data_IF_897738634156
#
_entry.id   IF_897738634156
#
_cell.length_a   1.000
_cell.length_b   1.000
_cell.length_c   1.000
_cell.angle_alpha   90.00
_cell.angle_beta   90.00
_cell.angle_gamma   90.00
#
_symmetry.space_group_name_H-M   'P 1'
#
loop_
_entity.id
_entity.type
_entity.pdbx_description
1 polymer ?
#
# COMPACT_ATOMS: atom_id res chain seq x y z
N UNK A 1 54.67 35.09 49.14
CA UNK A 1 54.42 35.85 47.73
C UNK A 1 53.98 34.84 47.06
N UNK A 2 53.02 34.80 47.05
CA UNK A 2 52.39 33.41 46.13
C UNK A 2 52.00 34.21 44.32
N UNK A 3 52.22 33.95 43.63
CA UNK A 3 52.27 33.98 41.89
C UNK A 3 50.97 32.99 41.43
N UNK A 4 49.68 33.60 41.44
CA UNK A 4 48.73 33.14 41.15
C UNK A 4 48.73 33.02 39.04
N UNK A 5 49.01 31.93 38.61
CA UNK A 5 48.87 31.75 37.48
C UNK A 5 47.03 32.05 37.03
N UNK A 6 46.58 33.19 36.25
CA UNK A 6 45.48 32.71 35.08
C UNK A 6 46.01 32.61 33.76
N UNK A 7 45.18 31.08 33.59
CA UNK A 7 44.81 30.48 32.49
C UNK A 7 43.78 31.20 31.96
N UNK A 8 43.94 31.64 30.43
CA UNK A 8 43.23 31.86 29.97
C UNK A 8 42.49 31.07 29.26
N UNK A 9 40.83 30.89 29.59
CA UNK A 9 39.99 30.35 28.76
C UNK A 9 39.88 30.80 27.61
N UNK A 10 39.95 30.12 26.09
CA UNK A 10 39.98 29.88 24.77
C UNK A 10 38.17 29.92 24.76
N UNK A 11 37.44 30.74 24.08
CA UNK A 11 36.00 30.81 23.71
C UNK A 11 36.01 29.38 22.94
N UNK A 12 34.55 28.56 23.00
CA UNK A 12 34.71 27.54 22.08
C UNK A 12 33.90 27.65 20.35
N UNK A 13 34.94 27.16 20.21
CA UNK A 13 35.42 27.32 18.04
C UNK A 13 33.49 26.93 18.21
N UNK A 14 32.46 27.97 17.36
CA UNK A 14 31.47 27.81 16.49
C UNK A 14 31.85 26.47 15.32
N UNK A 15 31.29 25.57 15.88
CA UNK A 15 30.89 24.65 14.90
C UNK A 15 30.11 24.79 13.64
N UNK A 16 31.20 24.72 12.63
CA UNK A 16 30.88 24.92 11.43
C UNK A 16 29.61 23.91 11.16
N UNK A 17 28.43 24.33 11.10
CA UNK A 17 27.07 23.45 10.36
C UNK A 17 28.01 23.00 9.47
N UNK A 18 27.19 21.68 9.09
CA UNK A 18 27.70 21.04 7.90
C UNK A 18 26.45 21.38 7.03
N UNK A 19 27.22 22.12 6.04
CA UNK A 19 26.36 22.89 5.07
C UNK A 19 25.47 21.37 4.10
N UNK A 20 24.44 21.63 4.07
CA UNK A 20 23.07 20.74 2.66
C UNK A 20 22.89 19.78 2.98
N UNK A 21 22.03 18.97 4.01
CA UNK A 21 20.95 18.19 3.45
C UNK A 21 20.04 19.11 3.17
N UNK A 22 19.65 19.24 1.84
CA UNK A 22 18.13 19.85 1.59
C UNK A 22 17.05 19.22 2.61
N UNK A 23 16.96 20.13 3.54
CA UNK A 23 15.87 19.66 4.50
C UNK A 23 14.23 20.09 3.27
N UNK A 24 13.58 18.64 3.46
CA UNK A 24 12.43 18.63 2.74
C UNK A 24 11.76 19.69 2.71
N UNK A 25 10.68 20.51 2.31
CA UNK A 25 10.01 21.21 2.55
C UNK A 25 8.66 20.99 3.54
N UNK A 26 8.52 19.73 3.77
CA UNK A 26 7.58 19.46 5.31
C UNK A 26 8.70 18.69 5.85
N UNK A 27 9.51 19.06 7.31
CA UNK A 27 10.45 18.20 8.25
C UNK A 27 9.62 16.88 8.79
N UNK A 28 10.17 15.70 8.40
CA UNK A 28 9.55 14.85 9.12
C UNK A 28 9.40 14.75 10.45
N UNK A 29 8.29 13.96 10.79
CA UNK A 29 7.47 14.28 12.12
C UNK A 29 6.32 15.58 12.18
N UNK A 30 6.52 15.96 11.13
CA UNK A 30 5.87 17.55 11.52
C UNK A 30 4.40 17.74 10.67
N UNK A 31 3.42 17.92 11.00
CA UNK A 31 2.39 17.92 10.45
C UNK A 31 2.17 19.59 9.43
N UNK A 32 2.11 20.14 8.82
CA UNK A 32 1.78 21.06 7.77
C UNK A 32 0.54 21.11 6.89
N UNK A 33 0.13 22.51 6.68
CA UNK A 33 -0.79 22.76 5.85
C UNK A 33 -0.65 22.82 4.26
N UNK A 34 -1.38 22.96 3.23
CA UNK A 34 -1.49 22.83 1.90
C UNK A 34 0.14 23.46 1.54
N UNK A 35 0.46 24.41 2.43
CA UNK A 35 1.46 25.27 1.52
C UNK A 35 2.95 24.95 2.57
N UNK A 36 2.89 24.37 2.97
CA UNK A 36 4.39 23.57 3.91
C UNK A 36 4.73 24.22 5.35
N UNK A 37 3.08 25.10 5.51
CA UNK A 37 3.52 25.76 7.14
C UNK A 37 3.30 25.07 8.15
N UNK A 38 3.95 24.79 8.64
CA UNK A 38 3.77 23.85 10.20
C UNK A 38 2.34 23.74 11.34
N UNK A 39 1.14 23.14 11.12
CA UNK A 39 0.30 23.21 11.95
C UNK A 39 0.59 22.16 13.61
N UNK A 40 0.10 22.55 14.52
CA UNK A 40 -0.48 21.88 15.79
C UNK A 40 -0.79 20.60 15.62
N UNK A 41 -0.62 19.51 16.13
CA UNK A 41 -0.93 17.62 15.18
C UNK A 41 -2.46 18.16 16.19
N UNK A 42 -2.64 18.50 17.71
CA UNK A 42 -3.82 18.37 18.71
C UNK A 42 -4.98 19.15 17.89
N UNK A 43 -4.82 20.12 17.84
CA UNK A 43 -5.77 21.00 16.78
C UNK A 43 -6.28 20.50 15.66
N UNK A 44 -5.10 20.28 14.95
CA UNK A 44 -5.42 19.75 13.49
C UNK A 44 -6.21 18.19 13.89
N UNK A 45 -6.09 17.43 14.28
CA UNK A 45 -6.50 15.99 14.16
C UNK A 45 -8.17 16.26 15.24
N UNK A 46 -8.35 17.41 16.34
CA UNK A 46 -9.58 17.21 16.40
C UNK A 46 -10.85 17.78 15.91
N UNK A 47 -9.95 18.89 14.67
CA UNK A 47 -10.86 19.40 13.59
C UNK A 47 -11.14 18.27 12.27
N UNK A 48 -10.40 17.75 12.39
CA UNK A 48 -10.62 16.66 11.34
C UNK A 48 -11.76 15.73 11.73
N UNK A 49 -11.47 15.27 13.00
CA UNK A 49 -12.05 14.00 13.67
C UNK A 49 -13.52 14.65 13.71
N UNK A 50 -13.89 16.04 13.41
CA UNK A 50 -15.49 16.18 13.49
C UNK A 50 -15.94 15.98 11.86
N UNK A 51 -14.87 15.75 10.82
CA UNK A 51 -15.36 15.27 9.43
C UNK A 51 -16.53 13.97 9.48
N UNK A 52 -17.21 13.94 8.40
CA UNK A 52 -18.10 12.98 8.00
C UNK A 52 -17.38 11.71 7.24
N UNK A 53 -16.21 12.19 6.61
CA UNK A 53 -15.17 11.08 6.10
C UNK A 53 -13.92 11.63 6.19
N UNK A 54 -12.64 11.15 6.49
CA UNK A 54 -11.42 11.59 6.12
C UNK A 54 -10.65 10.61 5.37
N UNK A 55 -9.87 10.87 4.67
CA UNK A 55 -9.39 10.39 3.35
C UNK A 55 -7.73 10.34 3.79
N UNK A 56 -6.92 9.43 3.91
CA UNK A 56 -6.05 8.75 4.08
C UNK A 56 -5.17 8.53 2.89
N UNK A 57 -4.38 9.60 2.18
CA UNK A 57 -3.89 8.96 1.12
C UNK A 57 -2.83 8.02 0.93
N UNK A 58 -1.94 7.71 -0.04
CA UNK A 58 -1.29 6.84 0.10
C UNK A 58 -0.38 6.49 -0.82
N UNK A 59 0.83 6.31 -1.55
CA UNK A 59 1.28 5.06 -2.28
C UNK A 59 1.27 3.47 -2.14
N UNK A 60 0.82 2.91 -2.64
CA UNK A 60 0.64 2.05 -2.86
C UNK A 60 2.09 0.59 -1.92
N UNK A 61 3.12 1.48 -2.64
CA UNK A 61 4.35 0.47 -2.05
C UNK A 61 4.80 0.92 -1.44
N UNK A 62 4.78 1.96 -0.46
CA UNK A 62 5.59 2.33 0.71
C UNK A 62 5.43 2.71 2.07
N UNK A 63 5.76 1.58 2.39
CA UNK A 63 5.50 0.75 3.74
C UNK A 63 5.11 2.19 5.06
N UNK A 64 6.13 3.21 4.74
CA UNK A 64 5.91 4.09 5.75
C UNK A 64 4.79 5.30 5.53
N UNK A 65 3.70 5.25 4.12
CA UNK A 65 2.62 5.95 4.26
C UNK A 65 1.88 4.90 4.92
N UNK A 66 1.42 3.40 4.72
CA UNK A 66 1.11 2.73 5.98
C UNK A 66 0.69 3.03 7.52
N UNK A 67 2.26 2.69 7.44
CA UNK A 67 2.84 3.56 9.01
C UNK A 67 2.05 4.48 9.12
N UNK A 68 2.17 5.45 8.75
CA UNK A 68 2.02 6.73 8.91
C UNK A 68 0.08 6.97 9.08
N UNK A 69 -0.29 6.17 7.88
CA UNK A 69 -2.24 5.90 8.12
C UNK A 69 -2.73 5.14 9.22
N UNK A 70 -2.08 3.95 10.13
CA UNK A 70 -2.14 3.33 11.14
C UNK A 70 -2.13 4.29 12.42
N UNK A 71 -0.82 5.23 12.44
CA UNK A 71 -0.19 6.24 13.19
C UNK A 71 -1.75 7.40 13.55
N UNK A 72 -2.09 7.93 12.15
CA UNK A 72 -3.07 8.93 12.10
C UNK A 72 -4.30 7.94 12.39
N UNK A 73 -4.73 7.08 11.86
CA UNK A 73 -6.08 6.46 12.42
C UNK A 73 -6.36 6.00 14.10
N UNK A 74 -4.81 5.72 14.79
CA UNK A 74 -5.33 5.74 16.08
C UNK A 74 -5.27 7.34 16.51
N UNK A 75 -5.01 8.23 16.17
CA UNK A 75 -4.78 9.35 17.01
C UNK A 75 -6.65 9.92 16.67
N UNK A 76 -6.98 9.39 15.72
CA UNK A 76 -8.49 9.97 15.37
C UNK A 76 -9.27 8.90 16.36
N UNK A 77 -8.90 7.95 16.11
CA UNK A 77 -9.67 7.12 16.91
C UNK A 77 -9.53 7.22 18.52
N UNK A 78 -8.97 7.96 19.15
CA UNK A 78 -8.42 8.35 20.57
C UNK A 78 -9.53 9.79 20.50
N UNK A 79 -9.71 10.43 19.53
CA UNK A 79 -10.70 11.91 19.73
C UNK A 79 -11.54 10.97 19.48
N UNK A 80 -12.31 11.03 18.42
CA UNK A 80 -13.12 9.82 18.01
C UNK A 80 -13.44 8.57 17.69
N UNK A 81 -14.17 7.25 19.17
CA UNK A 81 -14.17 6.31 18.87
C UNK A 81 -15.49 5.45 18.22
N UNK A 82 -15.99 6.51 17.51
CA UNK A 82 -17.47 6.19 16.56
C UNK A 82 -16.96 6.38 15.27
N UNK A 83 -15.79 5.51 14.79
CA UNK A 83 -14.78 5.27 13.57
C UNK A 83 -15.38 4.03 12.46
N UNK A 84 -15.66 4.45 11.61
CA UNK A 84 -15.51 2.99 10.56
C UNK A 84 -14.34 3.24 9.35
N UNK A 85 -13.60 2.35 9.05
CA UNK A 85 -12.51 1.88 8.23
C UNK A 85 -12.79 1.97 6.90
N UNK A 86 -12.83 2.69 6.05
CA UNK A 86 -12.62 2.42 4.71
C UNK A 86 -11.37 1.92 4.06
N UNK A 87 -11.57 0.65 2.91
CA UNK A 87 -10.67 -0.11 2.26
C UNK A 87 -11.03 0.27 1.14
N UNK A 88 -9.88 1.02 0.29
CA UNK A 88 -9.72 0.69 -1.00
C UNK A 88 -9.50 -0.35 -1.76
N UNK A 89 -8.92 -1.37 -0.85
CA UNK A 89 -8.31 -2.54 -1.51
C UNK A 89 -8.99 -3.61 -1.77
N UNK A 90 -10.45 -3.52 -0.99
CA UNK A 90 -11.21 -4.53 -1.15
C UNK A 90 -12.79 -4.42 -1.71
N UNK A 91 -12.98 -4.94 -2.55
CA UNK A 91 -14.29 -5.17 -3.23
C UNK A 91 -15.46 -4.99 -2.60
N UNK A 92 -16.85 -5.14 -2.89
CA UNK A 92 -18.32 -5.20 -2.43
C UNK A 92 -18.26 -6.18 -2.30
N UNK A 93 -18.15 -7.27 -2.69
CA UNK A 93 -17.95 -8.85 -2.50
C UNK A 93 -17.63 -9.44 -1.31
N UNK A 94 -16.38 -8.74 -0.77
CA UNK A 94 -15.63 -9.01 0.18
C UNK A 94 -16.07 -8.56 1.93
N UNK A 95 -16.98 -7.79 1.32
CA UNK A 95 -17.57 -7.34 2.94
C UNK A 95 -17.96 -8.58 3.95
N UNK A 96 -18.89 -9.57 3.54
CA UNK A 96 -19.26 -10.46 4.89
C UNK A 96 -17.76 -11.13 5.26
N UNK A 97 -16.22 -11.46 4.88
CA UNK A 97 -14.89 -11.51 5.26
C UNK A 97 -14.56 -10.75 5.93
N UNK A 98 -14.64 -9.33 6.10
CA UNK A 98 -14.33 -8.21 6.94
C UNK A 98 -14.99 -7.84 8.00
N UNK A 99 -16.49 -8.21 7.99
CA UNK A 99 -17.26 -8.52 8.75
C UNK A 99 -16.72 -9.79 9.80
N UNK A 100 -16.53 -10.91 9.20
CA UNK A 100 -16.06 -11.78 9.94
C UNK A 100 -14.26 -12.05 10.54
N UNK A 101 -13.86 -10.95 10.09
CA UNK A 101 -12.90 -10.59 10.55
C UNK A 101 -12.57 -9.71 11.91
N UNK A 102 -13.52 -8.92 12.15
CA UNK A 102 -13.77 -7.70 12.94
C UNK A 102 -14.02 -8.50 13.71
N UNK A 103 -15.16 -9.16 13.79
CA UNK A 103 -15.90 -10.67 14.69
C UNK A 103 -14.73 -11.29 15.74
N UNK A 104 -13.64 -11.95 14.85
CA UNK A 104 -12.73 -12.34 15.13
C UNK A 104 -12.97 -13.56 15.20
N UNK A 105 -13.42 -13.88 14.59
CA UNK A 105 -13.43 -15.04 13.80
C UNK A 105 -12.40 -16.02 12.66
N UNK A 106 -11.51 -15.20 11.95
CA UNK A 106 -10.87 -15.72 11.27
C UNK A 106 -9.29 -15.34 11.59
N UNK A 107 -8.68 -16.09 11.47
CA UNK A 107 -7.27 -16.34 11.34
C UNK A 107 -6.69 -15.20 10.70
N UNK A 108 -5.55 -14.80 10.60
CA UNK A 108 -4.69 -14.00 9.73
C UNK A 108 -4.65 -14.54 8.16
N UNK A 109 -4.47 -16.20 7.94
CA UNK A 109 -4.72 -16.88 6.75
C UNK A 109 -5.98 -16.82 6.32
N UNK A 110 -6.77 -17.87 7.19
CA UNK A 110 -7.72 -17.34 6.72
C UNK A 110 -8.75 -16.15 5.85
N UNK A 111 -8.66 -14.81 6.66
CA UNK A 111 -8.83 -13.73 5.75
C UNK A 111 -8.04 -13.68 4.37
N UNK A 112 -6.49 -13.72 4.49
CA UNK A 112 -5.92 -13.37 3.17
C UNK A 112 -6.90 -14.39 1.95
N UNK A 113 -6.98 -15.66 2.71
CA UNK A 113 -7.32 -16.93 1.64
C UNK A 113 -8.89 -16.38 1.39
N UNK A 114 -9.62 -15.90 2.22
CA UNK A 114 -10.87 -16.06 1.88
C UNK A 114 -11.39 -14.24 0.68
N UNK A 115 -10.62 -13.12 1.09
CA UNK A 115 -10.54 -12.44 0.88
C UNK A 115 -10.15 -12.32 -0.44
N UNK A 116 -9.03 -13.34 -0.95
CA UNK A 116 -8.58 -13.33 -2.48
C UNK A 116 -7.38 -12.03 -2.32
N UNK A 117 -7.18 -11.83 -1.17
CA UNK A 117 -6.50 -10.56 -1.22
C UNK A 117 -5.08 -10.52 -2.12
N UNK A 118 -4.11 -11.21 -2.78
CA UNK A 118 -3.43 -11.73 -3.54
C UNK A 118 -3.86 -11.16 -5.43
N UNK A 119 -5.09 -11.77 -5.41
CA UNK A 119 -5.74 -11.54 -6.64
C UNK A 119 -6.17 -10.62 -7.05
N UNK A 120 -6.91 -9.70 -5.72
CA UNK A 120 -8.04 -9.01 -5.54
C UNK A 120 -6.92 -7.49 -5.76
N UNK A 121 -5.93 -7.47 -4.68
CA UNK A 121 -4.80 -6.52 -4.40
C UNK A 121 -4.05 -5.98 -4.99
N UNK A 122 -3.09 -7.44 -4.70
CA UNK A 122 -1.86 -7.83 -5.45
C UNK A 122 -0.39 -6.99 -5.04
N UNK A 123 -0.75 -5.87 -3.87
CA UNK A 123 0.17 -5.50 -3.18
C UNK A 123 0.59 -6.04 -1.69
N UNK A 124 1.16 -5.80 -0.76
CA UNK A 124 1.76 -6.88 -0.04
C UNK A 124 0.87 -6.77 1.12
N UNK A 125 0.21 -7.79 1.71
CA UNK A 125 -0.76 -7.92 3.05
C UNK A 125 -0.07 -7.00 4.31
N UNK A 126 1.05 -6.81 3.96
CA UNK A 126 1.62 -6.63 5.47
C UNK A 126 1.75 -5.27 5.43
N UNK A 127 1.73 -4.76 4.48
CA UNK A 127 1.64 -2.84 4.55
C UNK A 127 0.22 -2.91 5.41
N UNK A 128 -0.86 -3.17 4.94
CA UNK A 128 -2.26 -2.89 5.59
C UNK A 128 -2.90 -3.68 6.91
N UNK A 129 -2.22 -4.99 6.61
CA UNK A 129 -2.40 -6.08 7.98
C UNK A 129 -2.30 -5.08 9.26
N UNK A 130 -1.65 -4.24 9.63
CA UNK A 130 -1.48 -3.69 10.57
C UNK A 130 -2.85 -3.15 11.11
N UNK A 131 -3.05 -2.24 10.02
CA UNK A 131 -4.36 -1.18 10.03
C UNK A 131 -5.46 -2.08 9.97
N UNK A 132 -5.55 -3.19 9.66
CA UNK A 132 -7.66 -4.45 9.88
C UNK A 132 -7.28 -4.67 11.10
N UNK A 133 -5.78 -5.10 11.86
CA UNK A 133 -5.53 -5.52 12.96
C UNK A 133 -6.12 -4.78 14.01
N UNK A 134 -5.79 -3.37 13.82
CA UNK A 134 -6.43 -2.24 14.67
C UNK A 134 -7.48 -2.06 14.91
N UNK A 135 -8.22 -2.04 13.31
CA UNK A 135 -9.84 -2.29 13.55
C UNK A 135 -10.44 -3.57 14.28
N UNK A 136 -9.93 -4.99 13.83
CA UNK A 136 -10.17 -5.68 14.81
C UNK A 136 -10.14 -5.40 16.06
N UNK A 137 -8.83 -4.99 16.62
CA UNK A 137 -8.71 -5.20 18.46
C UNK A 137 -9.39 -3.96 18.86
N UNK A 138 -10.40 -2.99 18.01
CA UNK A 138 -11.24 -1.95 18.52
C UNK A 138 -12.38 -1.80 18.27
N UNK A 139 -12.86 -3.33 17.34
CA UNK A 139 -14.21 -3.30 16.72
C UNK A 139 -14.82 -2.30 16.13
N UNK A 140 -13.95 -1.52 15.73
CA UNK A 140 -14.10 -0.99 14.23
C UNK A 140 -14.70 -1.78 13.00
N UNK A 141 -16.15 -1.34 12.43
CA UNK A 141 -16.63 -1.74 11.25
C UNK A 141 -15.15 -1.55 9.90
N UNK A 142 -14.83 -2.65 9.61
CA UNK A 142 -13.87 -2.68 8.03
C UNK A 142 -15.06 -2.57 7.06
N UNK A 143 -15.07 -1.20 6.37
CA UNK A 143 -16.37 -1.51 4.68
C UNK A 143 -15.15 -1.41 3.61
N UNK A 144 -15.47 -2.47 2.78
CA UNK A 144 -15.01 -2.66 1.28
C UNK A 144 -15.60 -1.74 0.73
N UNK A 145 -14.52 -0.84 0.26
CA UNK A 145 -14.83 0.69 -1.12
C UNK A 145 -15.41 0.44 -2.14
N UNK A 146 -14.55 -0.92 -2.66
CA UNK A 146 -14.44 -0.63 -3.99
C UNK A 146 -15.65 -1.80 -4.37
N UNK A 147 -15.44 -2.04 -5.84
CA UNK A 147 -16.38 -2.50 -6.86
C UNK A 147 -15.28 -3.40 -7.12
N UNK A 148 -15.18 -4.74 -8.68
CA UNK A 148 -14.36 -5.47 -9.11
C UNK A 148 -13.47 -5.32 -10.15
N UNK A 149 -12.33 -4.64 -10.13
CA UNK A 149 -11.83 -4.69 -11.12
C UNK A 149 -11.83 -4.69 -12.44
N UNK A 150 -12.68 -5.90 -12.88
CA UNK A 150 -13.69 -6.37 -13.94
C UNK A 150 -14.42 -5.20 -14.37
N UNK A 151 -15.42 -4.42 -13.77
CA UNK A 151 -16.18 -3.60 -14.09
C UNK A 151 -14.71 -2.07 -14.28
N UNK A 152 -14.07 -1.58 -13.39
CA UNK A 152 -13.93 -0.52 -13.90
C UNK A 152 -12.71 -0.61 -15.54
N UNK A 153 -12.45 -2.34 -15.62
CA UNK A 153 -11.59 -2.74 -16.93
C UNK A 153 -12.55 -2.44 -18.14
N UNK A 154 -14.08 -2.98 -18.16
CA UNK A 154 -15.09 -2.72 -19.01
C UNK A 154 -14.97 -1.32 -19.14
N UNK A 155 -15.58 -0.21 -18.55
CA UNK A 155 -15.84 0.86 -18.63
C UNK A 155 -14.57 1.71 -18.82
N UNK A 156 -13.13 1.43 -18.86
CA UNK A 156 -12.22 1.73 -19.60
C UNK A 156 -11.77 1.14 -21.34
N UNK A 157 -12.55 0.06 -21.64
CA UNK A 157 -12.62 -0.52 -22.96
C UNK A 157 -13.69 0.22 -23.28
N UNK A 158 -14.95 0.36 -22.84
CA UNK A 158 -16.39 0.33 -23.15
C UNK A 158 -17.19 1.44 -23.03
N UNK A 159 -16.50 1.80 -21.68
CA UNK A 159 -17.20 3.36 -21.77
C UNK A 159 -18.27 3.27 -20.43
N UNK A 160 -18.68 3.57 -19.50
CA UNK A 160 -19.85 3.43 -18.70
C UNK A 160 -21.47 3.47 -19.32
N UNK A 161 -21.64 4.02 -20.31
CA UNK A 161 -22.74 4.06 -20.93
C UNK A 161 -23.44 2.51 -21.27
N UNK A 162 -22.03 2.01 -21.65
CA UNK A 162 -22.34 0.72 -22.36
C UNK A 162 -22.43 -0.60 -21.52
N UNK A 163 -22.36 0.02 -19.94
CA UNK A 163 -22.67 -1.26 -18.77
C UNK A 163 -23.67 -1.52 -18.32
N UNK A 164 -25.14 -2.04 -18.76
CA UNK A 164 -26.25 -2.56 -18.29
C UNK A 164 -26.05 -1.97 -16.27
N UNK A 165 -27.41 -1.41 -16.06
CA UNK A 165 -27.16 -0.60 -14.18
C UNK A 165 -27.51 -2.18 -13.81
N UNK A 166 -27.70 -3.28 -14.30
CA UNK A 166 -28.05 -4.51 -12.92
C UNK A 166 -26.20 -5.20 -13.45
N UNK A 167 -24.97 -4.58 -13.78
CA UNK A 167 -24.01 -4.95 -13.97
C UNK A 167 -22.96 -3.87 -13.73
N UNK A 168 -23.63 -2.41 -12.67
CA UNK A 168 -22.69 -1.47 -12.28
C UNK A 168 -22.34 -2.02 -10.39
N UNK A 169 -22.50 -2.80 -10.19
CA UNK A 169 -22.14 -3.37 -8.78
C UNK A 169 -23.03 -2.40 -7.79
N UNK A 170 -24.22 -1.34 -8.47
CA UNK A 170 -24.91 -0.55 -7.54
C UNK A 170 -24.29 1.05 -7.72
N UNK A 171 -23.27 0.96 -8.24
CA UNK A 171 -22.78 2.23 -8.53
C UNK A 171 -23.35 3.11 -9.63
N UNK A 172 -23.82 4.11 -8.98
CA UNK A 172 -24.94 5.29 -9.41
C UNK A 172 -24.23 6.38 -11.08
N UNK A 173 -24.31 6.89 -11.16
CA UNK A 173 -23.82 8.05 -11.85
C UNK A 173 -23.02 9.06 -11.42
N UNK A 174 -21.96 8.78 -12.02
CA UNK A 174 -20.39 10.11 -11.37
C UNK A 174 -20.85 11.00 -11.70
N UNK A 175 -20.40 11.97 -11.04
CA UNK A 175 -20.10 13.50 -11.09
C UNK A 175 -18.99 13.80 -11.84
N UNK A 176 -19.53 14.43 -13.04
CA UNK A 176 -18.48 14.89 -14.06
C UNK A 176 -17.17 15.08 -13.35
N UNK A 177 -15.94 14.92 -13.58
CA UNK A 177 -14.85 15.24 -12.88
C UNK A 177 -14.26 16.96 -13.83
N UNK A 178 -14.02 17.72 -12.75
CA UNK A 178 -13.24 19.21 -12.92
C UNK A 178 -12.17 18.81 -14.70
N UNK A 179 -12.19 20.39 -15.05
CA UNK A 179 -10.81 19.87 -16.02
C UNK A 179 -9.43 20.04 -15.59
N UNK A 180 -9.14 20.26 -14.15
CA UNK A 180 -8.07 20.17 -12.89
C UNK A 180 -7.94 19.01 -13.18
N UNK A 181 -8.65 18.06 -12.40
CA UNK A 181 -8.77 16.51 -12.64
C UNK A 181 -8.49 15.99 -13.57
N UNK A 182 -9.46 16.35 -14.95
CA UNK A 182 -8.82 15.74 -16.21
C UNK A 182 -7.13 16.06 -16.83
N UNK A 183 -7.15 17.00 -15.95
CA UNK A 183 -5.54 17.21 -16.62
C UNK A 183 -4.59 16.65 -15.88
N UNK A 184 -4.87 16.38 -14.93
CA UNK A 184 -3.93 15.10 -14.01
C UNK A 184 -4.05 13.89 -14.56
N UNK A 185 -5.21 13.44 -14.44
CA UNK A 185 -5.41 12.03 -15.07
C UNK A 185 -4.70 11.65 -16.72
N UNK A 186 -4.76 12.47 -16.90
CA UNK A 186 -3.89 12.66 -18.50
C UNK A 186 -2.50 12.60 -18.44
N UNK A 187 -1.70 13.78 -17.27
CA UNK A 187 -0.77 13.70 -17.20
C UNK A 187 -0.31 12.39 -16.24
N UNK A 188 -0.82 11.80 -15.29
CA UNK A 188 -0.64 10.59 -15.43
C UNK A 188 -0.56 9.14 -15.75
N UNK A 189 -1.44 9.07 -16.66
CA UNK A 189 -1.56 8.52 -18.00
C UNK A 189 -0.45 8.48 -18.90
N UNK A 190 -0.11 9.63 -19.47
CA UNK A 190 1.26 9.68 -19.95
C UNK A 190 2.73 9.69 -19.54
N UNK A 191 2.65 9.25 -18.46
CA UNK A 191 3.63 9.35 -17.74
C UNK A 191 3.88 7.66 -17.07
N UNK A 192 2.68 6.38 -17.62
CA UNK A 192 2.52 5.38 -17.70
C UNK A 192 2.73 4.95 -18.62
N UNK A 193 2.89 5.70 -19.84
CA UNK A 193 2.57 5.45 -21.56
C UNK A 193 4.21 5.23 -22.01
N UNK A 194 4.79 4.37 -22.79
CA UNK A 194 6.39 4.23 -22.99
C UNK A 194 5.63 5.49 -24.53
N UNK A 195 6.91 6.76 -24.65
CA UNK A 195 7.14 7.78 -26.09
C UNK A 195 6.63 7.05 -27.13
N UNK A 196 5.61 7.57 -27.66
CA UNK A 196 5.03 7.17 -28.92
C UNK A 196 6.07 6.99 -29.76
N UNK A 197 6.64 6.63 -30.87
CA UNK A 197 7.24 6.27 -31.58
C UNK A 197 7.11 8.10 -32.67
N UNK A 198 8.42 8.98 -32.88
CA UNK A 198 8.12 9.79 -33.78
C UNK A 198 7.81 9.41 -35.04
N UNK A 199 6.57 9.92 -35.52
CA UNK A 199 5.81 9.69 -36.93
C UNK A 199 4.40 9.32 -36.53
N UNK A 200 3.76 9.53 -35.54
CA UNK A 200 2.39 9.27 -35.16
C UNK A 200 1.16 9.86 -36.06
N UNK A 201 0.47 8.69 -36.86
CA UNK A 201 0.15 8.94 -37.53
C UNK A 201 -1.05 9.50 -37.06
N UNK A 202 -2.77 10.63 -37.92
CA UNK A 202 -3.89 11.31 -37.30
C UNK A 202 -4.51 10.34 -36.65
N UNK A 203 -4.45 9.12 -37.10
CA UNK A 203 -5.15 7.93 -36.57
C UNK A 203 -5.04 7.30 -35.34
N UNK A 204 -3.42 7.37 -35.19
CA UNK A 204 -3.29 7.15 -33.75
C UNK A 204 -3.21 8.32 -32.53
N UNK A 205 -3.65 9.39 -32.88
CA UNK A 205 -3.63 10.60 -32.15
C UNK A 205 -5.27 10.62 -31.56
N UNK A 206 -6.26 10.38 -32.74
CA UNK A 206 -7.19 9.90 -32.13
C UNK A 206 -7.27 8.78 -31.00
N UNK A 207 -7.03 7.74 -31.63
CA UNK A 207 -7.10 6.25 -30.76
C UNK A 207 -6.27 7.21 -29.41
N UNK A 208 -5.56 7.66 -29.02
CA UNK A 208 -4.70 8.25 -27.75
C UNK A 208 -5.65 9.03 -27.12
N UNK A 209 -6.60 10.29 -27.78
CA UNK A 209 -7.67 10.69 -27.10
C UNK A 209 -8.66 10.32 -26.76
N UNK A 210 -9.01 9.42 -27.59
CA UNK A 210 -10.15 7.92 -26.78
C UNK A 210 -9.80 7.23 -25.73
N UNK A 211 -8.44 6.74 -25.98
CA UNK A 211 -7.75 6.02 -24.83
C UNK A 211 -8.08 6.92 -23.04
N UNK A 212 -7.43 8.26 -23.57
CA UNK A 212 -7.17 9.01 -22.47
C UNK A 212 -8.92 9.57 -21.97
N UNK A 213 -9.38 9.88 -22.84
CA UNK A 213 -10.98 10.03 -22.23
C UNK A 213 -11.48 8.56 -21.68
N UNK A 214 -11.08 7.90 -22.07
CA UNK A 214 -12.19 5.95 -21.53
C UNK A 214 -10.96 5.96 -19.62
N UNK A 215 -10.01 6.03 -20.19
CA UNK A 215 -9.26 6.55 -18.82
C UNK A 215 -9.51 7.06 -17.30
N UNK A 216 -10.11 8.63 -18.19
CA UNK A 216 -10.62 9.50 -17.25
C UNK A 216 -11.88 9.24 -16.71
N UNK A 217 -13.26 8.33 -17.57
CA UNK A 217 -14.33 8.07 -17.27
C UNK A 217 -14.15 6.68 -16.59
N UNK A 218 -12.57 5.66 -16.05
CA UNK A 218 -13.24 4.64 -15.89
C UNK A 218 -12.67 5.23 -14.37
N UNK A 219 -11.64 6.07 -14.27
CA UNK A 219 -11.07 6.98 -12.81
C UNK A 219 -12.53 7.39 -12.15
N UNK A 220 -13.31 8.33 -12.84
CA UNK A 220 -14.27 8.69 -12.18
C UNK A 220 -15.35 7.72 -11.44
N UNK A 221 -15.61 6.66 -12.18
CA UNK A 221 -16.43 5.81 -12.00
C UNK A 221 -15.88 5.07 -10.69
N UNK A 222 -14.04 4.96 -10.48
CA UNK A 222 -13.87 4.42 -9.12
C UNK A 222 -13.67 5.26 -8.31
N UNK A 223 -13.88 6.31 -8.25
CA UNK A 223 -13.81 7.23 -7.05
C UNK A 223 -15.37 7.28 -7.01
N UNK A 224 -16.30 6.93 -8.00
CA UNK A 224 -17.75 7.41 -7.39
C UNK A 224 -18.05 6.01 -6.19
N UNK A 225 -17.02 4.92 -7.36
CA UNK A 225 -17.90 3.82 -6.32
C UNK A 225 -17.78 4.40 -4.68
N UNK A 226 -16.27 4.19 -4.44
CA UNK A 226 -16.25 4.31 -3.28
C UNK A 226 -16.72 5.37 -2.55
N UNK A 227 -17.00 6.73 -3.05
CA UNK A 227 -17.50 7.89 -3.01
C UNK A 227 -18.95 7.17 -1.68
N UNK A 228 -19.92 6.39 -2.70
CA UNK A 228 -21.13 5.83 -2.80
C UNK A 228 -21.15 5.18 -1.43
N UNK A 229 -20.11 4.24 -1.15
CA UNK A 229 -19.89 2.96 0.10
C UNK A 229 -19.46 4.06 1.27
N UNK A 230 -18.40 5.13 1.06
CA UNK A 230 -18.41 6.04 2.62
C UNK A 230 -19.93 6.57 2.79
N UNK A 231 -20.51 7.11 1.69
CA UNK A 231 -21.83 7.91 1.86
C UNK A 231 -22.77 7.05 2.44
N UNK A 232 -23.23 5.46 1.90
CA UNK A 232 -23.84 5.04 2.27
C UNK A 232 -23.17 4.25 4.19
N UNK A 233 -22.29 4.55 4.24
CA UNK A 233 -22.22 3.71 5.56
C UNK A 233 -22.08 4.75 6.25
N UNK A 234 -21.93 6.20 6.14
CA UNK A 234 -21.95 7.01 7.32
C UNK A 234 -23.58 7.54 7.43
N UNK A 235 -24.37 7.37 6.19
CA UNK A 235 -25.87 7.81 6.13
C UNK A 235 -26.39 6.41 7.06
N UNK A 236 -26.05 5.17 7.33
CA UNK A 236 -27.03 4.12 7.59
C UNK A 236 -26.51 3.75 9.13
N UNK A 237 -24.51 4.12 9.76
CA UNK A 237 -24.58 3.87 10.97
C UNK A 237 -24.08 5.10 11.69
N UNK A 238 -24.26 6.50 11.04
CA UNK A 238 -23.76 7.89 11.78
C UNK A 238 -22.32 7.98 12.14
N UNK A 239 -21.63 6.92 12.06
CA UNK A 239 -19.97 6.66 12.23
C UNK A 239 -19.08 8.13 10.84
N UNK A 240 -18.09 8.74 11.42
CA UNK A 240 -17.25 8.81 10.79
C UNK A 240 -16.52 8.15 10.13
N UNK A 241 -16.16 8.14 8.47
CA UNK A 241 -15.39 6.95 7.66
C UNK A 241 -14.02 7.64 7.37
N UNK A 242 -13.15 6.72 8.33
CA UNK A 242 -11.58 7.16 8.10
C UNK A 242 -11.29 5.74 6.36
N UNK A 243 -11.23 6.58 5.17
CA UNK A 243 -10.36 6.23 4.43
C UNK A 243 -9.04 5.72 4.05
N UNK A 244 -8.84 4.24 4.08
CA UNK A 244 -7.33 4.29 2.80
C UNK A 244 -7.78 4.20 1.76
N UNK A 245 -6.87 4.91 0.93
CA UNK A 245 -7.22 4.90 -0.68
C UNK A 245 -5.51 5.67 -0.89
N UNK A 246 -5.66 4.93 -2.14
CA UNK A 246 -4.38 5.93 -2.94
C UNK A 246 -4.21 7.47 -2.95
N UNK A 247 -3.23 8.18 -3.14
CA UNK A 247 -3.60 9.83 -3.18
C UNK A 247 -4.32 10.66 -4.10
N UNK A 248 -4.06 9.78 -5.64
CA UNK A 248 -4.67 10.08 -6.46
C UNK A 248 -5.88 10.17 -6.46
N UNK A 249 -6.47 9.52 -5.67
CA UNK A 249 -8.13 9.62 -5.40
C UNK A 249 -8.29 10.18 -4.46
N UNK A 250 -7.43 11.39 -3.84
CA UNK A 250 -8.07 12.24 -2.80
C UNK A 250 -7.46 13.78 -2.94
N UNK A 251 -6.54 13.38 -3.80
CA UNK A 251 -5.50 15.09 -3.80
C UNK A 251 -6.47 16.34 -4.23
N UNK A 252 -6.34 17.28 -4.10
CA UNK A 252 -6.60 18.72 -4.42
C UNK A 252 -7.72 18.94 -4.20
N UNK A 253 -8.95 17.71 -3.26
CA UNK A 253 -10.01 17.73 -3.11
C UNK A 253 -10.93 16.73 -4.18
N UNK A 254 -10.54 16.54 -5.21
CA UNK A 254 -10.65 15.78 -6.76
C UNK A 254 -11.18 14.32 -6.44
N UNK A 255 -10.89 13.84 -7.26
CA UNK A 255 -11.68 12.37 -7.03
C UNK A 255 -13.01 11.60 -6.15
N UNK A 256 -12.77 11.39 -5.05
CA UNK A 256 -13.49 11.24 -3.79
C UNK A 256 -14.01 11.85 -2.92
N UNK A 257 -13.42 12.89 -2.91
CA UNK A 257 -13.84 14.17 -2.16
C UNK A 257 -15.09 14.93 -2.84
N UNK A 258 -14.54 14.76 -4.67
CA UNK A 258 -16.13 15.86 -5.19
C UNK A 258 -16.88 14.81 -5.23
N UNK A 259 -16.72 13.03 -5.78
CA UNK A 259 -17.77 12.78 -5.73
C UNK A 259 -18.75 12.62 -3.93
N UNK A 260 -18.18 12.41 -3.09
CA UNK A 260 -18.78 12.86 -1.68
C UNK A 260 -19.81 13.80 -1.88
N UNK A 261 -18.90 15.09 -2.28
CA UNK A 261 -19.47 16.41 -2.47
C UNK A 261 -20.74 16.59 -2.96
N UNK A 262 -20.94 15.96 -4.18
CA UNK A 262 -21.71 15.58 -5.22
C UNK A 262 -23.10 14.47 -4.27
N UNK A 263 -22.99 13.78 -3.73
CA UNK A 263 -23.84 12.69 -2.69
C UNK A 263 -24.36 13.58 -1.37
N UNK A 264 -24.14 14.65 -1.37
CA UNK A 264 -23.83 15.93 -0.12
C UNK A 264 -23.05 15.68 1.27
N UNK A 265 -21.96 14.84 0.91
CA UNK A 265 -21.16 14.79 2.23
C UNK A 265 -19.87 16.18 1.59
N UNK A 266 -20.07 17.15 2.20
CA UNK A 266 -19.05 18.06 2.07
C UNK A 266 -18.17 18.81 3.27
N UNK A 267 -18.58 17.97 4.21
CA UNK A 267 -18.10 17.69 5.84
C UNK A 267 -16.58 16.64 5.38
N UNK A 268 -15.84 16.84 4.50
CA UNK A 268 -14.56 16.03 4.18
C UNK A 268 -13.14 16.48 4.90
N UNK A 269 -12.10 15.65 5.09
CA UNK A 269 -10.83 16.13 5.17
C UNK A 269 -10.19 14.79 4.72
N UNK A 270 -9.12 15.40 3.85
CA UNK A 270 -7.92 14.74 3.23
C UNK A 270 -6.48 15.19 3.61
N UNK A 271 -5.98 13.95 3.95
CA UNK A 271 -4.85 14.18 4.75
C UNK A 271 -3.83 13.50 4.01
N UNK A 272 -2.69 13.75 3.65
CA UNK A 272 -1.35 12.95 3.06
C UNK A 272 -0.34 12.88 3.36
N UNK A 273 0.79 11.35 3.59
CA UNK A 273 2.13 11.37 3.47
C UNK A 273 3.31 12.45 2.85
N UNK A 274 4.10 13.18 3.49
CA UNK A 274 4.76 13.98 2.68
C UNK A 274 6.39 13.05 2.36
N UNK A 275 6.62 12.18 1.58
CA UNK A 275 8.21 12.17 1.78
C UNK A 275 9.05 13.29 1.51
N UNK A 276 10.22 13.27 2.39
CA UNK A 276 11.39 14.19 2.19
C UNK A 276 11.66 14.48 0.98
N UNK A 277 11.86 13.64 0.30
CA UNK A 277 12.41 13.67 -1.54
C UNK A 277 11.69 14.08 -2.19
N UNK A 278 10.23 14.46 -1.96
CA UNK A 278 9.01 14.73 -2.52
C UNK A 278 9.23 16.79 -3.55
N UNK A 279 8.91 16.32 -4.61
CA UNK A 279 9.44 17.77 -4.92
C UNK A 279 8.49 18.88 -4.41
N UNK A 280 9.13 20.44 -3.76
CA UNK A 280 8.42 21.18 -2.87
C UNK A 280 7.39 22.18 -4.03
N UNK A 281 8.02 21.81 -5.44
CA UNK A 281 6.67 23.00 -6.03
C UNK A 281 5.36 21.93 -6.09
N UNK A 282 5.06 20.96 -5.81
CA UNK A 282 3.76 20.01 -5.73
C UNK A 282 3.09 20.34 -4.90
N UNK A 283 3.34 20.89 -3.44
CA UNK A 283 2.62 21.58 -2.38
C UNK A 283 2.48 22.94 -2.96
N UNK A 284 1.24 23.08 -3.50
CA UNK A 284 0.31 24.03 -3.76
C UNK A 284 -0.81 25.02 -2.84
N UNK A 285 -1.13 24.10 -1.90
CA UNK A 285 -2.13 24.90 -0.95
C UNK A 285 -3.54 24.45 -0.84
N UNK A 286 -3.63 23.24 -2.00
CA UNK A 286 -4.71 22.58 -2.66
C UNK A 286 -4.79 21.31 -2.38
N UNK A 287 -3.23 21.05 -1.92
CA UNK A 287 -3.43 19.25 -2.44
C UNK A 287 -3.73 18.70 -1.48
N UNK A 288 -4.03 18.79 -0.08
CA UNK A 288 -4.73 18.41 1.18
C UNK A 288 -4.93 19.24 2.58
N UNK A 289 -5.81 19.41 3.15
CA UNK A 289 -6.26 19.85 4.25
C UNK A 289 -4.99 20.12 5.17
N UNK A 290 -3.99 18.78 5.18
CA UNK A 290 -2.84 19.16 6.06
C UNK A 290 -1.67 17.52 5.62
N UNK A 291 -0.57 17.88 5.13
CA UNK A 291 0.43 16.81 4.59
C UNK A 291 1.40 16.27 6.14
N UNK A 292 1.77 15.41 6.17
CA UNK A 292 2.66 15.21 7.28
C UNK A 292 4.32 14.72 6.62
N UNK A 293 5.26 15.28 6.98
CA UNK A 293 6.23 14.98 6.42
C UNK A 293 6.85 13.51 6.73
N UNK A 294 7.60 12.89 6.16
CA UNK A 294 8.00 11.39 6.52
C UNK A 294 9.56 11.51 5.97
N UNK A 295 10.27 10.88 6.89
CA UNK A 295 11.57 10.65 6.43
C UNK A 295 11.98 10.23 5.08
N UNK A 296 13.21 10.34 4.67
CA UNK A 296 13.46 9.84 3.31
C UNK A 296 13.52 8.43 3.58
N UNK A 297 13.00 7.22 2.57
CA UNK A 297 13.38 5.96 2.70
C UNK A 297 14.83 5.56 2.89
N UNK A 298 14.80 4.92 4.13
CA UNK A 298 16.64 4.83 3.72
C UNK A 298 16.93 4.42 2.49
N UNK A 299 17.78 5.14 1.84
CA UNK A 299 18.59 4.08 0.57
C UNK A 299 19.43 2.75 0.96
N UNK A 300 19.41 2.54 2.32
CA UNK A 300 19.95 1.04 2.88
C UNK A 300 18.85 0.14 2.04
N UNK A 301 19.62 -0.11 0.82
CA UNK A 301 18.74 -0.65 -0.12
C UNK A 301 18.02 -1.37 0.15
N UNK A 302 16.74 -1.68 0.23
CA UNK A 302 15.71 -3.00 0.07
C UNK A 302 16.47 -4.34 1.00
N UNK A 303 16.74 -4.19 2.31
CA UNK A 303 17.44 -5.35 2.54
C UNK A 303 17.52 -6.49 1.90
N UNK A 304 18.27 -6.72 1.66
CA UNK A 304 18.19 -8.05 0.33
C UNK A 304 17.36 -9.00 0.66
N UNK A 305 16.70 -9.45 -0.22
CA UNK A 305 15.17 -9.95 -0.19
C UNK A 305 15.62 -11.49 0.59
N UNK A 306 15.41 -12.34 1.73
CA UNK A 306 15.77 -13.14 2.02
C UNK A 306 15.87 -14.36 0.63
N UNK A 307 16.67 -15.10 0.03
CA UNK A 307 16.58 -15.81 -0.97
C UNK A 307 16.77 -17.34 -0.57
N UNK A 308 16.15 -18.20 -0.81
CA UNK A 308 16.92 -19.40 -0.69
C UNK A 308 17.72 -20.15 -1.93
N UNK A 309 18.03 -19.56 -2.82
CA UNK A 309 18.45 -19.67 -3.67
C UNK A 309 18.37 -21.11 -4.78
N UNK A 310 17.09 -21.49 -4.75
CA UNK A 310 16.52 -22.39 -5.52
C UNK A 310 15.29 -22.14 -7.03
N UNK A 311 15.88 -22.79 -7.71
CA UNK A 311 14.91 -22.60 -9.01
C UNK A 311 13.67 -23.88 -8.81
N UNK A 312 12.22 -23.43 -8.97
CA UNK A 312 11.12 -23.58 -8.32
C UNK A 312 10.74 -24.94 -10.05
N UNK A 313 10.40 -26.02 -9.96
CA UNK A 313 9.59 -26.05 -11.33
C UNK A 313 8.22 -26.14 -10.46
N UNK A 314 7.39 -25.90 -11.60
CA UNK A 314 6.19 -25.82 -11.49
C UNK A 314 5.28 -27.50 -11.99
N UNK A 315 5.60 -28.03 -12.02
CA UNK A 315 5.29 -29.61 -11.98
C UNK A 315 6.49 -30.81 -11.36
N UNK A 316 6.13 -31.23 -10.43
CA UNK A 316 7.39 -32.35 -10.20
C UNK A 316 6.32 -33.52 -11.81
N UNK A 317 7.47 -34.15 -12.27
CA UNK A 317 6.69 -34.89 -13.46
C UNK A 317 5.64 -35.47 -13.21
N UNK A 318 4.36 -35.75 -13.59
CA UNK A 318 3.49 -37.00 -13.79
C UNK A 318 2.86 -37.37 -12.61
N UNK A 319 2.07 -37.66 -11.86
CA UNK A 319 1.85 -38.48 -10.94
C UNK A 319 1.38 -37.88 -9.45
N UNK A 320 0.50 -37.01 -9.20
CA UNK A 320 0.16 -36.73 -7.95
C UNK A 320 0.78 -36.34 -6.37
N UNK A 321 2.12 -36.22 -6.81
CA UNK A 321 3.20 -35.98 -5.57
C UNK A 321 2.36 -34.05 -5.35
N UNK A 322 2.26 -34.40 -4.08
CA UNK A 322 2.46 -32.82 -2.77
C UNK A 322 3.34 -32.36 -2.95
N UNK A 323 3.48 -30.90 -3.28
CA UNK A 323 4.96 -30.12 -2.82
C UNK A 323 5.50 -29.62 -4.06
N UNK A 324 6.59 -28.70 -3.75
CA UNK A 324 6.68 -28.34 -5.43
C UNK A 324 8.01 -28.16 -5.22
N UNK A 325 8.77 -28.57 -6.80
CA UNK A 325 10.06 -29.51 -7.28
C UNK A 325 11.09 -28.40 -7.38
N UNK A 326 12.29 -28.99 -6.76
CA UNK A 326 13.42 -28.06 -7.09
C UNK A 326 14.55 -29.08 -8.27
N UNK A 327 14.01 -27.10 -8.83
CA UNK A 327 14.68 -28.18 -10.56
C UNK A 327 16.00 -27.15 -10.88
N UNK A 328 16.86 -26.48 -9.45
CA UNK A 328 18.11 -25.99 -9.62
C UNK A 328 18.33 -26.06 -7.78
N UNK A 329 19.78 -25.72 -7.63
CA UNK A 329 20.24 -25.26 -6.46
C UNK A 329 21.47 -24.58 -6.54
N UNK A 330 21.32 -23.31 -6.44
CA UNK A 330 22.62 -22.21 -6.36
C UNK A 330 23.37 -22.19 -5.45
N UNK A 331 25.03 -22.40 -6.09
CA UNK A 331 26.22 -22.61 -5.39
C UNK A 331 26.43 -21.83 -4.39
N UNK A 332 26.87 -22.08 -3.12
CA UNK A 332 26.90 -20.95 -2.15
C UNK A 332 25.65 -20.44 -1.37
N UNK A 333 24.37 -21.10 -1.66
CA UNK A 333 22.85 -20.96 -1.59
C UNK A 333 22.84 -21.46 0.07
N UNK A 334 21.65 -20.64 0.50
CA UNK A 334 21.05 -21.51 1.68
C UNK A 334 20.19 -22.52 1.65
N UNK A 335 20.15 -22.48 0.51
CA UNK A 335 19.66 -24.34 -0.16
C UNK A 335 20.79 -25.13 0.17
N UNK A 336 21.55 -24.55 -0.85
CA UNK A 336 22.99 -25.57 -0.91
C UNK A 336 23.60 -25.81 0.41
N UNK A 337 23.33 -24.92 1.15
CA UNK A 337 24.56 -25.09 2.72
C UNK A 337 22.96 -25.99 3.70
N UNK A 338 21.97 -26.02 3.32
CA UNK A 338 20.53 -26.98 3.84
C UNK A 338 20.84 -28.41 3.42
N UNK A 339 21.29 -28.55 2.22
CA UNK A 339 21.43 -30.02 1.57
C UNK A 339 20.04 -29.87 1.20
N UNK A 340 19.54 -28.97 -0.11
CA UNK A 340 18.82 -29.42 -1.05
C UNK A 340 19.54 -29.72 -2.05
N UNK A 341 19.02 -30.85 -2.98
CA UNK A 341 19.71 -30.88 -3.85
C UNK A 341 18.25 -31.02 -4.93
N UNK A 342 18.65 -30.60 -6.42
CA UNK A 342 17.90 -31.16 -7.88
C UNK A 342 16.76 -32.19 -7.46
N UNK A 343 16.01 -32.32 -7.66
CA UNK A 343 14.80 -33.63 -7.38
C UNK A 343 14.23 -33.93 -5.94
N UNK A 344 14.70 -32.99 -5.10
CA UNK A 344 13.60 -32.94 -3.55
C UNK A 344 12.45 -32.36 -4.46
N UNK A 345 11.07 -32.50 -3.83
CA UNK A 345 9.88 -31.74 -3.64
C UNK A 345 9.58 -31.37 -1.83
N UNK A 346 9.85 -29.78 -2.12
CA UNK A 346 9.55 -29.22 -0.72
C UNK A 346 8.04 -29.25 -0.68
N UNK A 347 7.59 -30.03 0.76
CA UNK A 347 6.36 -30.12 0.95
C UNK A 347 5.56 -29.29 1.81
N UNK A 348 6.82 -28.59 2.80
CA UNK A 348 6.13 -27.66 3.92
C UNK A 348 7.43 -26.83 4.31
N UNK A 349 7.07 -25.60 4.65
CA UNK A 349 7.96 -24.79 4.91
C UNK A 349 7.37 -24.30 6.10
N UNK A 350 8.21 -23.84 7.36
CA UNK A 350 7.92 -23.85 8.70
C UNK A 350 6.40 -24.37 9.65
N UNK A 351 6.02 -25.89 9.23
CA UNK A 351 5.37 -26.40 9.24
C UNK A 351 4.16 -25.82 8.27
N UNK A 352 3.89 -24.85 7.44
CA UNK A 352 2.91 -24.80 6.57
C UNK A 352 3.27 -25.62 5.12
N UNK A 353 2.27 -26.29 4.56
CA UNK A 353 1.69 -26.61 3.39
C UNK A 353 2.57 -26.07 1.91
N UNK A 354 2.97 -26.39 1.44
CA UNK A 354 3.85 -25.81 -0.11
C UNK A 354 3.29 -26.68 -1.03
N UNK A 355 2.47 -25.79 -1.54
CA UNK A 355 1.58 -26.58 -2.98
C UNK A 355 1.78 -26.01 -4.09
N UNK A 356 2.37 -24.75 -4.10
CA UNK A 356 2.80 -24.43 -4.97
C UNK A 356 3.91 -23.15 -5.35
N UNK A 357 4.62 -22.41 -5.87
CA UNK A 357 5.76 -22.15 -5.49
C UNK A 357 5.57 -20.51 -4.61
N UNK A 358 4.71 -20.04 -4.87
CA UNK A 358 4.33 -18.97 -3.91
C UNK A 358 4.58 -18.98 -2.79
N UNK A 359 3.32 -20.56 -2.43
CA UNK A 359 3.39 -20.68 -0.90
C UNK A 359 5.57 -20.71 -0.33
N UNK A 360 6.19 -21.11 -1.30
CA UNK A 360 7.39 -21.04 -0.71
C UNK A 360 8.18 -20.05 -0.64
N UNK A 361 7.64 -19.08 -1.19
CA UNK A 361 8.59 -17.84 -1.74
C UNK A 361 7.56 -16.24 -0.56
N UNK A 362 6.58 -16.79 -0.15
CA UNK A 362 5.98 -16.02 0.83
C UNK A 362 6.59 -17.00 2.36
N UNK A 363 6.41 -17.96 2.58
CA UNK A 363 7.43 -17.95 3.54
C UNK A 363 9.09 -17.38 3.80
N UNK A 364 10.16 -17.69 2.83
CA UNK A 364 11.29 -17.27 2.46
C UNK A 364 11.47 -16.12 2.45
N UNK A 365 10.25 -15.27 1.98
CA UNK A 365 10.62 -13.75 2.34
C UNK A 365 9.99 -13.34 3.55
N UNK A 366 9.45 -13.81 4.12
CA UNK A 366 9.37 -13.42 5.85
C UNK A 366 10.62 -13.97 6.71
N UNK A 367 11.22 -14.75 6.42
CA UNK A 367 13.03 -14.61 7.21
C UNK A 367 13.47 -14.02 7.48
N UNK A 368 13.51 -13.29 8.60
CA UNK A 368 14.52 -12.06 8.69
C UNK A 368 16.54 -12.92 9.32
N UNK A 369 17.05 -11.84 8.88
CA UNK A 369 18.67 -12.14 8.86
C UNK A 369 18.71 -13.28 10.05
N UNK A 370 19.43 -14.16 10.04
CA UNK A 370 20.10 -15.22 11.52
C UNK A 370 18.91 -15.85 11.58
N UNK A 371 17.73 -16.61 10.89
CA UNK A 371 16.71 -17.47 11.14
C UNK A 371 17.04 -18.70 10.81
N UNK A 372 16.00 -19.34 11.44
CA UNK A 372 16.07 -20.75 10.95
C UNK A 372 15.03 -21.36 10.63
N UNK A 373 14.54 -21.64 9.42
CA UNK A 373 13.65 -22.53 8.37
C UNK A 373 13.59 -23.79 8.06
N UNK A 374 13.01 -24.49 8.68
CA UNK A 374 12.51 -26.02 9.02
C UNK A 374 11.55 -26.11 7.09
N UNK A 375 12.33 -27.02 6.45
CA UNK A 375 11.69 -27.61 5.33
C UNK A 375 11.48 -28.81 5.46
N UNK A 376 10.00 -29.10 5.55
CA UNK A 376 10.23 -30.75 4.76
C UNK A 376 10.05 -30.88 3.47
N UNK A 377 11.09 -31.79 3.24
CA UNK A 377 11.58 -32.59 1.77
C UNK A 377 10.72 -34.01 1.43
N UNK A 378 10.57 -34.03 0.55
CA UNK A 378 10.42 -36.05 -0.22
C UNK A 378 11.75 -35.66 -1.16
N UNK A 379 12.42 -37.04 -0.74
CA UNK A 379 13.83 -37.50 -1.63
C UNK A 379 13.76 -38.78 -1.46
N UNK A 380 13.79 -39.34 -3.09
CA UNK A 380 14.01 -40.66 -3.15
C UNK A 380 12.48 -41.39 -2.28
N UNK A 381 11.04 -40.80 -2.48
CA UNK A 381 10.43 -41.12 -1.66
C UNK A 381 10.20 -41.33 -0.23
N UNK A 382 11.18 -40.88 0.25
CA UNK A 382 10.98 -40.79 1.81
C UNK A 382 10.94 -39.21 2.31
N UNK A 383 10.35 -38.67 3.22
CA UNK A 383 10.25 -37.60 3.39
C UNK A 383 11.46 -37.53 4.96
N UNK A 384 11.88 -36.30 4.53
CA UNK A 384 12.80 -35.75 5.29
C UNK A 384 13.01 -34.20 5.83
N UNK A 385 13.14 -34.18 6.85
CA UNK A 385 13.44 -32.64 7.73
C UNK A 385 14.80 -32.17 7.45
N UNK A 386 14.93 -30.53 6.56
CA UNK A 386 16.18 -30.06 6.25
C UNK A 386 16.13 -28.53 6.65
N UNK A 387 16.99 -27.94 7.39
CA UNK A 387 16.85 -26.67 7.99
C UNK A 387 17.65 -25.67 6.81
N UNK A 388 16.97 -24.78 6.72
CA UNK A 388 17.96 -23.92 5.85
C UNK A 388 18.15 -22.44 6.75
N UNK A 389 19.25 -21.92 7.08
CA UNK A 389 19.54 -21.07 7.83
C UNK A 389 20.55 -19.92 7.25
N UNK A 390 19.36 -18.83 7.50
CA UNK A 390 19.57 -17.43 6.69
C UNK A 390 20.96 -16.89 7.57
N UNK A 391 22.11 -16.17 7.26
CA UNK A 391 22.67 -15.28 7.72
C UNK A 391 22.45 -14.50 8.03
N UNK A 392 22.84 -14.30 9.16
CA UNK A 392 23.16 -12.51 9.98
C UNK A 392 23.18 -11.57 9.51
N UNK A 393 24.12 -11.69 8.45
CA UNK A 393 24.28 -10.43 7.67
C UNK A 393 23.55 -10.54 6.48
N UNK A 394 23.29 -10.07 5.51
CA UNK A 394 22.48 -9.92 4.51
C UNK A 394 23.23 -10.19 3.04
N UNK A 395 24.56 -9.09 3.48
CA UNK A 395 25.69 -9.27 2.51
C UNK A 395 26.29 -10.19 2.52
N UNK A 396 25.81 -11.62 2.82
CA UNK A 396 26.91 -12.75 2.53
C UNK A 396 25.82 -13.90 1.84
N UNK A 397 24.74 -13.24 1.07
CA UNK A 397 23.76 -13.47 0.37
C UNK A 397 24.76 -14.21 -1.02
N UNK A 398 24.33 -14.86 -1.99
CA UNK A 398 25.00 -14.38 -3.05
C UNK A 398 23.96 -14.22 -3.88
N UNK A 399 24.60 -12.94 -4.58
CA UNK A 399 24.01 -12.15 -5.76
C UNK A 399 23.40 -13.19 -6.85
N UNK A 400 22.32 -12.71 -7.62
CA UNK A 400 21.38 -12.83 -8.41
C UNK A 400 22.22 -13.51 -9.12
#
# INVERSE_FOLDING_TARGET
>A
MLAVALWGLSPPGTATAAEGARTGCVPPGVWADGEGKPVPPVPLLRRVAESAAILLGEQHDKPDHHRWQLHTLAGLHALNPDLAVGMEMLPRRVQPVLDRWVAGELTEAEFLTQSDWRTVWGFDARFYLPILQFARLNRLPVVALNVERSLISRTARNGWATIPPAEREGVGTPAAPSDAYRARLKDALAAHDRPEPEGATPNAANASSNAAARFIEAQTVWDRAMAERIAETRRTTGRTVVAILGEGHADHGEGVPHQLADLGITETAVLLPWDADRDCDTLDGRIADAVFGLAPAREDGEAPRPLLGVRLDRSPGGGGVAGVGVGAVSDGSVAAAAGLMVGDSILAAAGNPVREPADLVAVVQRQAPGTWLPLTIRRDGAEREVVAKFPADPARQPSR
#
